data_IF_776872262197
#
_entry.id   IF_776872262197
#
_cell.length_a   1.000
_cell.length_b   1.000
_cell.length_c   1.000
_cell.angle_alpha   90.00
_cell.angle_beta   90.00
_cell.angle_gamma   90.00
#
_symmetry.space_group_name_H-M   'P 1'
#
loop_
_entity.id
_entity.type
_entity.pdbx_description
1 polymer ?
#
# COMPACT_ATOMS: atom_id res chain seq x y z
N UNK A 1 0.21 -17.99 11.24
CA UNK A 1 0.09 -16.76 11.23
C UNK A 1 -1.65 -15.99 11.08
N UNK A 2 -2.38 -17.41 10.87
CA UNK A 2 -3.58 -16.62 10.59
C UNK A 2 -4.58 -17.07 11.09
N UNK A 3 -5.77 -16.43 11.03
CA UNK A 3 -6.92 -16.45 12.59
C UNK A 3 -8.84 -16.73 12.02
N UNK A 4 -9.00 -17.97 12.23
CA UNK A 4 -10.38 -18.01 11.94
C UNK A 4 -11.73 -17.36 11.95
N UNK A 5 -11.44 -17.01 13.07
CA UNK A 5 -12.67 -16.15 13.53
C UNK A 5 -12.43 -15.21 14.62
N UNK A 6 -13.52 -14.15 15.36
CA UNK A 6 -13.11 -13.87 17.11
C UNK A 6 -12.92 -14.35 17.99
N UNK A 7 -13.64 -15.72 18.24
CA UNK A 7 -13.35 -17.18 19.23
C UNK A 7 -11.88 -17.73 18.89
N UNK A 8 -11.27 -17.68 18.00
CA UNK A 8 -9.76 -18.29 18.11
C UNK A 8 -8.99 -16.96 18.54
N UNK A 9 -8.91 -15.89 18.24
CA UNK A 9 -8.42 -15.15 18.72
C UNK A 9 -8.64 -15.35 20.69
N UNK A 10 -9.70 -15.20 21.25
CA UNK A 10 -10.01 -15.56 22.71
C UNK A 10 -9.60 -17.11 22.46
N UNK A 11 -9.91 -17.86 22.28
CA UNK A 11 -9.68 -19.27 22.59
C UNK A 11 -8.09 -19.84 22.52
N UNK A 12 -6.81 -19.18 21.90
CA UNK A 12 -5.76 -19.20 21.65
C UNK A 12 -5.10 -17.76 22.16
N UNK A 13 -5.62 -17.38 23.26
CA UNK A 13 -5.03 -15.76 23.34
C UNK A 13 -3.93 -16.16 24.58
N UNK A 14 -3.06 -17.26 24.92
CA UNK A 14 -1.96 -17.21 25.34
C UNK A 14 -0.76 -17.77 24.44
N UNK A 15 -1.54 -18.64 23.60
CA UNK A 15 -0.83 -19.29 22.40
C UNK A 15 -0.27 -17.89 21.45
N UNK A 16 -1.26 -16.85 21.44
CA UNK A 16 -0.85 -15.86 20.46
C UNK A 16 -0.22 -14.92 21.01
N UNK A 17 -0.42 -14.33 22.23
CA UNK A 17 0.66 -13.63 22.95
C UNK A 17 2.12 -13.91 23.12
N UNK A 18 2.10 -15.31 23.59
CA UNK A 18 3.62 -16.01 22.91
C UNK A 18 4.31 -15.93 21.84
N UNK A 19 3.40 -16.00 20.66
CA UNK A 19 4.02 -15.66 19.49
C UNK A 19 4.12 -14.24 19.31
N UNK A 20 3.82 -13.63 19.95
CA UNK A 20 4.13 -11.77 19.33
C UNK A 20 5.06 -11.41 20.56
N UNK A 21 5.12 -12.40 21.57
CA UNK A 21 6.50 -11.89 22.49
C UNK A 21 5.78 -10.88 23.67
N UNK A 22 4.46 -11.44 23.88
CA UNK A 22 3.23 -10.58 25.05
C UNK A 22 3.82 -11.79 26.46
N UNK A 23 3.50 -10.90 27.67
CA UNK A 23 2.95 -11.68 28.25
C UNK A 23 1.53 -11.56 28.71
N UNK A 24 1.05 -10.92 28.20
CA UNK A 24 -0.68 -10.59 28.28
C UNK A 24 -0.89 -9.55 26.21
N UNK A 25 -1.85 -10.20 25.91
CA UNK A 25 -2.43 -9.35 24.72
C UNK A 25 -2.91 -7.98 25.16
N UNK A 26 -2.54 -6.57 24.96
CA UNK A 26 -2.83 -5.76 25.38
C UNK A 26 -4.40 -5.54 24.84
N UNK A 27 -4.99 -5.20 25.81
CA UNK A 27 -6.68 -4.11 25.97
C UNK A 27 -6.07 -3.12 25.00
N UNK A 28 -6.90 -2.90 23.27
CA UNK A 28 -6.78 -2.14 22.35
C UNK A 28 -8.08 -1.27 22.80
N UNK A 29 -7.48 0.26 23.02
CA UNK A 29 -8.63 1.87 23.10
C UNK A 29 -8.86 1.72 22.34
N UNK A 30 -10.18 1.44 21.29
CA UNK A 30 -10.68 1.93 19.88
C UNK A 30 -11.00 3.52 20.09
N UNK A 31 -11.67 3.86 21.40
CA UNK A 31 -12.15 5.33 21.79
C UNK A 31 -11.01 6.58 21.16
N UNK A 32 -9.84 5.87 21.09
CA UNK A 32 -8.80 7.88 20.75
C UNK A 32 -8.39 7.55 19.61
N UNK A 33 -9.09 7.21 18.64
CA UNK A 33 -8.51 7.02 17.35
C UNK A 33 -9.28 8.13 16.52
N UNK A 34 -10.10 8.88 16.69
CA UNK A 34 -11.17 9.83 17.28
C UNK A 34 -10.73 11.30 17.21
N UNK A 35 -9.10 11.41 17.68
CA UNK A 35 -8.61 12.26 18.48
C UNK A 35 -8.29 13.41 17.30
N UNK A 36 -8.06 13.23 15.81
CA UNK A 36 -7.71 14.57 15.22
C UNK A 36 -9.15 14.95 14.52
N UNK A 37 -9.27 16.44 14.65
CA UNK A 37 -10.01 17.13 14.33
C UNK A 37 -11.55 17.44 14.43
N UNK A 38 -12.57 18.33 14.56
CA UNK A 38 -13.66 19.01 15.08
C UNK A 38 -14.75 18.09 14.01
N UNK A 39 -16.15 18.82 14.30
CA UNK A 39 -17.10 18.16 13.40
C UNK A 39 -16.75 18.76 12.41
N UNK A 40 -16.70 18.03 11.23
CA UNK A 40 -17.14 17.88 9.48
C UNK A 40 -18.19 17.59 9.33
N UNK A 41 -18.53 19.08 8.92
CA UNK A 41 -19.58 19.47 8.53
C UNK A 41 -20.08 19.03 7.05
N UNK A 42 -19.45 18.84 6.26
CA UNK A 42 -19.24 17.94 4.80
C UNK A 42 -20.07 16.81 5.10
N UNK A 43 -19.43 15.45 6.21
CA UNK A 43 -19.73 14.68 6.03
C UNK A 43 -21.17 14.89 6.82
N UNK A 44 -21.72 15.33 7.99
CA UNK A 44 -22.97 15.39 8.14
C UNK A 44 -24.06 15.71 6.33
N UNK A 45 -23.31 16.58 6.00
CA UNK A 45 -24.40 16.84 4.48
C UNK A 45 -24.01 15.04 3.26
N UNK A 46 -23.17 15.11 3.57
CA UNK A 46 -23.33 13.17 2.09
C UNK A 46 -23.65 12.31 3.63
N UNK A 47 -23.63 12.71 4.74
CA UNK A 47 -24.36 11.00 5.61
C UNK A 47 -26.30 11.52 4.92
N UNK A 48 -26.61 12.99 4.97
CA UNK A 48 -27.80 13.14 4.51
C UNK A 48 -28.22 12.91 3.42
N UNK A 49 -27.22 12.99 2.25
CA UNK A 49 -27.88 12.58 0.93
C UNK A 49 -27.88 11.14 0.63
N UNK A 50 -26.87 10.40 1.90
CA UNK A 50 -26.87 8.77 1.68
C UNK A 50 -28.55 7.93 2.77
N UNK A 51 -28.42 9.05 3.41
CA UNK A 51 -30.30 8.40 3.74
C UNK A 51 -30.96 8.65 2.24
N UNK A 52 -30.84 9.75 2.18
CA UNK A 52 -32.01 9.91 1.29
C UNK A 52 -32.00 9.42 0.03
N UNK A 53 -30.86 9.01 -0.50
CA UNK A 53 -30.27 7.72 -1.51
C UNK A 53 -31.42 6.85 -1.11
N UNK A 54 -30.44 6.09 0.15
CA UNK A 54 -30.94 5.05 0.38
C UNK A 54 -33.02 4.87 0.28
N UNK A 55 -33.65 5.75 1.22
CA UNK A 55 -34.88 5.59 1.44
C UNK A 55 -35.60 6.03 -0.45
N UNK A 56 -34.64 7.08 -1.37
CA UNK A 56 -35.29 7.01 -2.45
C UNK A 56 -35.60 5.46 -3.62
N UNK A 57 -34.09 4.62 -3.01
CA UNK A 57 -34.18 3.68 -3.95
C UNK A 57 -35.00 2.67 -3.19
N UNK A 58 -35.33 2.77 -1.55
CA UNK A 58 -36.44 1.94 -1.26
C UNK A 58 -38.14 2.12 -1.94
N UNK A 59 -38.51 3.61 -1.82
CA UNK A 59 -39.38 4.16 -2.41
C UNK A 59 -40.22 3.81 -3.98
N UNK A 60 -38.72 3.87 -4.77
CA UNK A 60 -38.78 3.43 -5.74
C UNK A 60 -38.95 2.13 -6.26
N UNK A 61 -38.39 1.26 -5.41
CA UNK A 61 -38.60 -0.08 -5.24
C UNK A 61 -39.65 -0.67 -5.02
N UNK A 62 -40.74 0.04 -4.12
CA UNK A 62 -42.17 -0.26 -3.61
C UNK A 62 -43.06 0.31 -4.31
N UNK A 63 -42.81 1.32 -5.74
CA UNK A 63 -43.55 1.95 -6.53
C UNK A 63 -44.46 3.19 -5.79
N UNK A 64 -43.32 4.00 -5.00
CA UNK A 64 -44.57 4.88 -3.84
C UNK A 64 -43.99 6.21 -4.86
N UNK A 65 -44.41 6.79 -5.77
CA UNK A 65 -44.17 7.05 -7.04
C UNK A 65 -44.24 8.80 -6.27
N UNK A 66 -45.17 9.28 -5.12
CA UNK A 66 -45.18 10.30 -4.37
C UNK A 66 -44.24 10.69 -3.70
N UNK A 67 -43.64 9.56 -3.19
CA UNK A 67 -42.66 9.75 -1.83
C UNK A 67 -40.82 9.86 -2.84
N UNK A 68 -41.08 9.50 -3.67
CA UNK A 68 -39.87 9.47 -4.34
C UNK A 68 -39.57 10.66 -5.15
N UNK A 69 -40.44 11.27 -5.77
CA UNK A 69 -40.48 12.87 -6.19
C UNK A 69 -39.48 13.49 -4.87
N UNK A 70 -40.83 13.71 -4.01
CA UNK A 70 -40.33 14.29 -2.46
C UNK A 70 -38.93 14.16 -2.23
N UNK A 71 -37.94 12.51 -2.38
CA UNK A 71 -37.13 12.63 -1.86
C UNK A 71 -36.03 13.13 -2.56
N UNK A 72 -36.54 12.81 -3.70
CA UNK A 72 -35.62 13.63 -5.36
C UNK A 72 -35.60 14.74 -4.84
N UNK A 73 -36.34 15.47 -4.47
CA UNK A 73 -36.40 17.26 -4.40
C UNK A 73 -35.43 17.55 -3.47
N UNK A 74 -35.54 17.04 -2.00
CA UNK A 74 -34.98 17.21 -1.12
C UNK A 74 -33.09 16.51 -1.18
N UNK A 75 -33.16 15.25 -1.66
CA UNK A 75 -31.75 14.98 -2.55
C UNK A 75 -31.07 16.23 -3.05
N UNK A 76 -31.98 17.03 -3.62
CA UNK A 76 -31.64 18.18 -4.86
C UNK A 76 -30.26 19.54 -3.97
N UNK A 77 -31.59 19.75 -2.76
CA UNK A 77 -31.24 20.51 -1.58
C UNK A 77 -30.05 20.47 -1.09
N UNK A 78 -30.30 19.02 -0.41
CA UNK A 78 -28.51 18.93 -0.27
C UNK A 78 -26.93 18.75 -1.01
N UNK A 79 -27.55 18.16 -2.26
CA UNK A 79 -26.54 18.29 -3.53
C UNK A 79 -26.09 20.10 -3.58
N UNK A 80 -27.19 20.77 -3.50
CA UNK A 80 -26.55 22.44 -3.70
C UNK A 80 -26.10 22.87 -2.25
N UNK A 81 -26.32 22.23 -1.26
CA UNK A 81 -25.69 22.63 0.19
C UNK A 81 -24.14 21.64 -0.11
N UNK A 82 -23.74 20.60 -0.47
CA UNK A 82 -22.81 20.33 -0.53
C UNK A 82 -21.87 20.99 -1.78
N UNK A 83 -22.30 21.70 -2.32
CA UNK A 83 -21.69 22.44 -3.35
C UNK A 83 -20.87 23.93 -2.94
N UNK A 84 -22.20 24.63 -1.91
CA UNK A 84 -21.90 25.71 -1.29
C UNK A 84 -20.74 25.48 -0.26
N UNK A 85 -20.52 24.45 0.46
CA UNK A 85 -19.62 24.33 1.38
C UNK A 85 -18.30 23.61 0.70
N UNK A 86 -18.09 23.49 -0.66
CA UNK A 86 -17.39 23.21 -1.02
C UNK A 86 -16.43 24.32 -1.62
N UNK A 87 -17.23 25.47 -1.52
CA UNK A 87 -16.85 27.00 -2.18
C UNK A 87 -16.04 28.14 -1.90
N UNK A 88 -16.20 27.63 -0.06
CA UNK A 88 -15.93 28.66 0.93
C UNK A 88 -14.50 28.63 1.47
N UNK A 89 -13.68 27.66 1.66
CA UNK A 89 -12.20 27.72 2.08
C UNK A 89 -11.30 28.32 1.30
N UNK A 90 -11.18 29.69 1.75
CA UNK A 90 -10.07 30.41 0.42
C UNK A 90 -8.81 30.18 0.04
N UNK A 91 -8.30 30.47 -0.62
CA UNK A 91 -6.95 30.93 -1.18
C UNK A 91 -6.19 29.65 -1.63
N UNK A 92 -5.69 29.77 -2.96
CA UNK A 92 -5.18 28.09 -3.53
C UNK A 92 -3.79 28.15 -2.63
N UNK A 93 -3.53 27.41 -1.12
CA UNK A 93 -2.51 26.96 -0.78
C UNK A 93 -2.28 25.38 -0.65
N UNK A 94 -2.12 24.39 -1.91
CA UNK A 94 -1.36 23.74 -1.93
C UNK A 94 -2.24 22.45 -1.22
N UNK A 95 -3.41 21.98 -1.35
CA UNK A 95 -3.83 20.75 -0.52
C UNK A 95 -4.93 19.89 -1.47
N UNK A 96 -5.40 20.51 -2.63
CA UNK A 96 -6.92 20.01 -2.54
C UNK A 96 -7.35 19.48 -4.33
N UNK A 97 -5.93 19.20 -5.06
CA UNK A 97 -5.94 18.96 -6.51
C UNK A 97 -5.65 17.55 -6.16
N UNK A 98 -6.49 16.56 -5.81
CA UNK A 98 -6.41 14.81 -5.83
C UNK A 98 -7.20 14.52 -7.41
N UNK A 99 -6.33 15.04 -8.24
CA UNK A 99 -6.93 14.49 -9.67
C UNK A 99 -7.67 15.24 -10.65
N UNK A 100 -7.98 16.32 -10.66
CA UNK A 100 -8.65 16.93 -11.73
C UNK A 100 -8.22 16.99 -12.79
N UNK A 101 -7.91 16.13 -13.74
CA UNK A 101 -7.66 16.70 -15.46
C UNK A 101 -8.63 16.46 -16.32
N UNK A 102 -8.50 16.70 -17.40
CA UNK A 102 -9.47 17.65 -18.31
C UNK A 102 -9.66 16.31 -19.49
N UNK A 103 -10.55 16.04 -19.80
CA UNK A 103 -10.63 15.83 -21.13
C UNK A 103 -10.57 16.14 -22.07
N UNK A 104 -9.99 15.68 -23.14
CA UNK A 104 -9.50 16.07 -24.68
C UNK A 104 -11.27 16.26 -25.10
N UNK A 105 -11.32 17.23 -26.08
CA UNK A 105 -12.74 17.82 -26.65
C UNK A 105 -13.49 16.72 -27.47
N UNK A 106 -13.06 15.32 -27.60
CA UNK A 106 -13.59 13.88 -27.81
C UNK A 106 -13.72 13.16 -26.70
N UNK A 107 -13.81 13.18 -25.73
CA UNK A 107 -13.82 12.14 -24.49
C UNK A 107 -13.14 10.89 -25.17
N UNK A 108 -11.84 10.92 -25.88
CA UNK A 108 -10.97 9.83 -25.77
C UNK A 108 -10.35 9.32 -24.33
N UNK A 109 -10.39 8.54 -23.98
CA UNK A 109 -8.96 8.33 -22.90
C UNK A 109 -7.87 7.84 -23.77
N UNK A 110 -7.16 8.54 -24.73
CA UNK A 110 -5.35 8.69 -24.96
C UNK A 110 -5.15 7.50 -24.37
N UNK A 111 -4.98 6.41 -25.57
CA UNK A 111 -4.01 5.08 -24.97
C UNK A 111 -2.64 5.65 -24.36
N UNK A 112 -2.48 5.81 -23.34
CA UNK A 112 -1.24 5.79 -22.74
C UNK A 112 -1.15 5.06 -21.28
N UNK A 113 -0.31 3.34 -21.67
CA UNK A 113 -0.17 2.62 -20.71
C UNK A 113 1.02 2.70 -20.33
N UNK A 114 1.58 4.01 -20.94
CA UNK A 114 3.11 3.96 -20.77
C UNK A 114 3.57 5.03 -19.95
N UNK A 115 2.91 5.22 -18.80
CA UNK A 115 3.78 6.15 -17.66
C UNK A 115 4.06 5.19 -16.50
N UNK A 116 5.23 4.20 -16.71
CA UNK A 116 5.60 2.87 -16.10
C UNK A 116 6.25 3.14 -14.66
N UNK A 117 6.10 4.23 -14.35
CA UNK A 117 6.56 4.88 -12.93
C UNK A 117 5.94 5.04 -12.06
N UNK A 118 5.11 4.32 -11.03
CA UNK A 118 4.07 4.63 -9.81
C UNK A 118 4.26 5.61 -9.35
N UNK A 119 3.24 6.75 -9.17
CA UNK A 119 3.56 8.10 -8.53
C UNK A 119 4.17 8.49 -7.13
N UNK A 120 3.91 7.41 -6.13
CA UNK A 120 4.35 7.41 -5.04
C UNK A 120 6.25 7.00 -5.20
N UNK A 121 6.79 6.94 -6.15
CA UNK A 121 8.46 6.66 -6.52
C UNK A 121 8.71 8.05 -6.58
N UNK A 122 10.04 8.34 -6.17
CA UNK A 122 10.07 9.91 -6.51
C UNK A 122 10.44 10.40 -8.33
N UNK A 123 9.92 11.63 -8.44
CA UNK A 123 9.40 11.58 -9.22
C UNK A 123 10.60 13.00 -10.04
N UNK A 124 11.42 13.68 -9.15
CA UNK A 124 12.36 14.88 -9.45
C UNK A 124 13.88 14.13 -9.32
N UNK A 125 14.17 15.15 -9.79
CA UNK A 125 15.97 15.08 -9.85
C UNK A 125 16.34 16.04 -8.53
N UNK A 126 16.26 15.12 -7.73
CA UNK A 126 16.71 15.70 -6.28
C UNK A 126 17.82 15.99 -6.33
N UNK A 127 18.69 16.93 -5.99
CA UNK A 127 20.07 17.01 -5.38
C UNK A 127 20.45 16.08 -4.15
N UNK A 128 19.78 15.64 -3.56
CA UNK A 128 19.76 15.06 -2.05
C UNK A 128 19.68 13.68 -2.61
N UNK A 129 20.25 12.39 -1.94
CA UNK A 129 20.06 11.37 -1.86
C UNK A 129 18.48 10.60 -1.57
N UNK A 130 17.56 9.48 -2.65
CA UNK A 130 16.37 9.61 -1.48
C UNK A 130 16.45 8.16 -0.74
N UNK A 131 17.07 8.84 0.49
CA UNK A 131 17.00 7.30 1.37
C UNK A 131 15.60 6.88 1.44
N UNK A 132 14.95 8.04 2.13
CA UNK A 132 13.82 7.80 2.05
C UNK A 132 12.58 8.21 1.24
N UNK A 133 11.75 7.09 0.53
CA UNK A 133 11.52 6.89 -0.66
C UNK A 133 9.54 6.90 -0.80
N UNK A 134 9.25 6.69 0.28
CA UNK A 134 7.94 6.61 0.22
C UNK A 134 7.19 6.42 1.42
N UNK A 135 6.00 6.84 2.03
CA UNK A 135 5.36 6.17 3.17
C UNK A 135 4.27 5.35 2.57
N UNK A 136 3.78 4.26 3.37
CA UNK A 136 2.74 3.52 3.34
C UNK A 136 1.77 3.56 4.24
N UNK A 137 0.22 3.38 4.42
CA UNK A 137 -0.41 3.63 5.40
C UNK A 137 -1.50 2.33 5.30
N UNK A 138 -1.55 1.21 5.56
CA UNK A 138 -2.27 0.04 5.53
C UNK A 138 -3.76 -0.26 6.07
N UNK A 139 -4.75 -0.06 5.88
CA UNK A 139 -5.82 -0.14 6.73
C UNK A 139 -6.33 -1.93 6.49
N UNK A 140 -6.92 -2.94 7.37
CA UNK A 140 -7.43 -3.97 7.27
C UNK A 140 -8.82 -4.31 8.39
N UNK A 141 -9.60 -4.34 7.53
CA UNK A 141 -11.05 -4.35 8.26
C UNK A 141 -11.82 -5.54 8.02
N UNK A 142 -12.89 -6.49 8.49
CA UNK A 142 -13.70 -7.46 8.44
C UNK A 142 -14.97 -6.80 9.21
N UNK A 143 -16.13 -7.31 8.19
CA UNK A 143 -17.48 -6.93 9.09
C UNK A 143 -18.10 -8.03 9.71
N UNK A 144 -18.73 -7.76 11.14
CA UNK A 144 -19.11 -8.58 11.54
C UNK A 144 -20.57 -9.69 11.76
N UNK A 145 -20.70 -8.86 10.34
CA UNK A 145 -22.26 -9.70 9.82
C UNK A 145 -21.88 -10.86 9.23
N UNK A 146 -20.44 -11.02 9.01
CA UNK A 146 -19.71 -11.89 7.69
C UNK A 146 -19.27 -13.15 8.27
N UNK A 147 -18.70 -13.91 8.06
CA UNK A 147 -17.32 -14.94 8.42
C UNK A 147 -16.25 -13.93 7.80
N UNK A 148 -15.05 -13.99 7.54
CA UNK A 148 -14.11 -13.69 7.13
C UNK A 148 -13.89 -14.65 5.88
N UNK A 149 -12.74 -13.55 5.41
CA UNK A 149 -13.13 -14.09 3.55
C UNK A 149 -12.52 -15.60 3.42
N UNK A 150 -11.97 -16.61 3.65
CA UNK A 150 -11.38 -17.56 4.18
C UNK A 150 -12.19 -18.72 4.07
N UNK A 151 -13.68 -18.51 4.79
CA UNK A 151 -14.44 -19.44 5.17
C UNK A 151 -15.53 -18.48 4.74
N UNK A 152 -16.04 -17.95 3.37
CA UNK A 152 -16.51 -17.52 2.69
C UNK A 152 -17.34 -18.70 1.73
N UNK A 153 -18.28 -19.46 2.19
CA UNK A 153 -18.72 -20.76 1.67
C UNK A 153 -19.59 -20.63 -0.20
N UNK A 154 -20.04 -19.12 -0.26
CA UNK A 154 -20.84 -18.99 -1.37
C UNK A 154 -20.54 -17.63 -1.87
N UNK A 155 -20.66 -17.70 -3.32
CA UNK A 155 -20.56 -16.13 -3.77
C UNK A 155 -21.80 -15.32 -3.86
N UNK A 156 -22.97 -15.77 -3.21
CA UNK A 156 -23.75 -14.64 -2.81
C UNK A 156 -23.20 -14.15 -1.05
N UNK A 157 -22.83 -14.63 -0.28
CA UNK A 157 -22.40 -14.02 0.97
C UNK A 157 -21.07 -12.63 0.30
N UNK A 158 -19.85 -13.69 -0.59
CA UNK A 158 -19.12 -12.54 -0.87
C UNK A 158 -19.73 -11.18 -1.45
N UNK A 159 -20.89 -11.60 -2.54
CA UNK A 159 -21.32 -10.46 -3.59
C UNK A 159 -22.35 -9.79 -1.94
N UNK A 160 -22.45 -10.04 -1.16
CA UNK A 160 -23.25 -9.28 0.11
C UNK A 160 -22.25 -8.16 0.77
N UNK A 161 -20.88 -8.90 1.03
CA UNK A 161 -20.15 -8.23 2.02
C UNK A 161 -19.57 -7.24 0.74
N UNK A 162 -19.26 -7.19 -0.28
CA UNK A 162 -19.13 -6.64 -1.40
C UNK A 162 -20.08 -5.34 -1.28
N UNK A 163 -21.58 -5.74 -2.21
CA UNK A 163 -22.71 -4.89 -1.80
C UNK A 163 -22.18 -3.40 -0.76
N UNK A 164 -22.49 -4.13 0.69
CA UNK A 164 -22.61 -3.49 1.47
C UNK A 164 -21.08 -2.64 1.96
N UNK A 165 -20.26 -3.02 1.59
CA UNK A 165 -18.74 -2.19 1.21
C UNK A 165 -18.44 -1.11 0.42
N UNK A 166 -18.73 -1.55 -0.86
CA UNK A 166 -19.18 -1.13 -1.65
C UNK A 166 -20.24 0.34 -2.20
N UNK A 167 -21.38 -0.04 -1.32
CA UNK A 167 -22.11 0.94 -0.86
C UNK A 167 -21.65 2.60 -0.71
N UNK A 168 -20.85 2.02 0.61
CA UNK A 168 -20.44 3.16 1.61
C UNK A 168 -19.21 4.00 0.70
N UNK A 169 -18.21 3.00 0.02
CA UNK A 169 -17.45 3.33 -0.47
C UNK A 169 -17.71 4.15 -1.74
N UNK A 170 -18.12 4.15 -2.64
CA UNK A 170 -19.38 5.13 -4.12
C UNK A 170 -19.38 6.42 -3.26
N UNK A 171 -18.90 7.14 -1.94
CA UNK A 171 -19.57 8.34 -1.35
C UNK A 171 -18.40 8.99 -0.93
N UNK A 172 -17.08 8.43 -0.69
CA UNK A 172 -16.10 8.77 0.39
C UNK A 172 -15.10 9.57 -0.80
N UNK A 173 -14.57 10.56 -0.65
CA UNK A 173 -13.73 11.40 -1.48
C UNK A 173 -12.38 10.37 -1.82
N UNK A 174 -12.08 9.81 -0.92
CA UNK A 174 -11.08 9.14 -0.82
C UNK A 174 -10.98 8.06 -2.23
N UNK A 175 -12.28 7.55 -2.68
CA UNK A 175 -13.02 6.34 -3.41
C UNK A 175 -13.55 6.79 -4.53
N UNK A 176 -14.24 8.31 -4.54
CA UNK A 176 -14.94 8.89 -5.26
C UNK A 176 -14.95 8.31 -7.04
N UNK A 177 -13.55 8.64 -7.12
CA UNK A 177 -12.60 8.68 -8.69
C UNK A 177 -11.96 7.28 -8.95
N UNK A 178 -12.07 6.08 -7.95
CA UNK A 178 -11.16 5.22 -8.42
C UNK A 178 -11.34 4.33 -9.35
N UNK A 179 -10.55 3.45 -10.53
CA UNK A 179 -11.04 2.38 -11.28
C UNK A 179 -11.55 1.41 -10.74
N UNK A 180 -12.51 0.84 -10.94
CA UNK A 180 -12.59 -0.40 -10.32
C UNK A 180 -12.72 -2.04 -11.32
N UNK A 181 -12.09 -2.43 -10.59
CA UNK A 181 -11.81 -4.00 -11.61
C UNK A 181 -12.46 -5.15 -10.88
N UNK A 182 -13.58 -5.73 -11.91
CA UNK A 182 -14.17 -6.90 -11.04
C UNK A 182 -13.55 -8.18 -11.65
N UNK A 183 -12.58 -9.17 -10.72
CA UNK A 183 -11.63 -10.02 -11.07
C UNK A 183 -12.29 -10.97 -12.17
N UNK A 184 -13.85 -11.19 -11.41
CA UNK A 184 -14.54 -12.50 -12.01
C UNK A 184 -14.95 -12.04 -13.85
N UNK A 185 -14.96 -10.35 -13.88
CA UNK A 185 -15.40 -10.27 -15.37
C UNK A 185 -13.79 -10.00 -16.29
N UNK A 186 -13.09 -9.95 -15.50
CA UNK A 186 -11.87 -9.77 -16.47
C UNK A 186 -11.10 -11.24 -16.84
N UNK A 187 -10.90 -10.95 -18.45
CA UNK A 187 -9.91 -11.83 -19.02
C UNK A 187 -8.76 -12.76 -18.10
N UNK A 188 -8.39 -14.23 -18.44
CA UNK A 188 -7.53 -14.41 -16.84
C UNK A 188 -6.11 -13.81 -18.06
N UNK A 189 -5.78 -14.02 -18.67
CA UNK A 189 -4.48 -13.37 -19.57
C UNK A 189 -4.55 -11.81 -18.97
N UNK A 190 -5.45 -10.70 -18.85
CA UNK A 190 -4.96 -9.72 -18.24
C UNK A 190 -4.92 -9.15 -16.95
N UNK A 191 -5.41 -10.50 -16.27
CA UNK A 191 -5.42 -10.31 -14.45
C UNK A 191 -3.88 -10.19 -13.84
N UNK A 192 -2.86 -11.14 -14.58
CA UNK A 192 -2.16 -11.20 -13.97
C UNK A 192 -1.11 -9.63 -14.14
N UNK A 193 -1.79 -8.52 -15.24
CA UNK A 193 -1.20 -7.55 -15.21
C UNK A 193 -1.51 -6.46 -14.16
N UNK A 194 -2.17 -6.79 -13.39
CA UNK A 194 -2.49 -6.30 -11.87
C UNK A 194 -1.61 -6.13 -11.13
N UNK A 195 -1.20 -8.08 -10.82
CA UNK A 195 -0.34 -7.89 -9.39
C UNK A 195 1.06 -7.67 -10.37
N UNK A 196 1.26 -7.34 -11.60
CA UNK A 196 2.23 -6.99 -11.95
C UNK A 196 2.49 -5.41 -11.86
N UNK A 197 1.84 -4.94 -10.90
CA UNK A 197 1.86 -3.51 -11.08
C UNK A 197 1.61 -3.11 -9.22
N UNK A 198 1.54 -4.47 -8.91
CA UNK A 198 1.83 -4.35 -7.24
C UNK A 198 0.33 -4.14 -6.62
N UNK A 199 -0.40 -4.12 -7.46
CA UNK A 199 -1.89 -3.68 -6.98
C UNK A 199 -2.54 -4.86 -6.41
N UNK A 200 -1.97 -5.70 -5.88
CA UNK A 200 -2.61 -7.22 -5.87
C UNK A 200 -1.74 -8.79 -5.48
N UNK A 201 -2.22 -9.14 -4.52
CA UNK A 201 -1.04 -10.09 -4.12
C UNK A 201 -1.70 -11.32 -6.35
N UNK A 202 -1.00 -12.95 -6.47
CA UNK A 202 -1.69 -13.07 -7.40
C UNK A 202 -2.20 -14.41 -6.47
N UNK A 203 -2.55 -14.49 -5.36
CA UNK A 203 -3.73 -15.51 -4.44
C UNK A 203 -5.30 -14.67 -4.64
N UNK A 204 -4.61 -13.36 -4.86
CA UNK A 204 -6.17 -12.46 -4.70
C UNK A 204 -6.33 -13.24 -6.17
N UNK A 205 -5.95 -12.79 -7.28
CA UNK A 205 -6.14 -12.79 -8.88
C UNK A 205 -7.06 -14.27 -8.94
N UNK A 206 -6.43 -15.74 -8.50
CA UNK A 206 -6.44 -17.27 -8.43
C UNK A 206 -7.61 -17.22 -7.98
N UNK A 207 -8.13 -16.55 -6.29
CA UNK A 207 -9.68 -17.15 -5.70
C UNK A 207 -10.76 -16.58 -6.46
N UNK A 208 -11.09 -16.50 -7.84
CA UNK A 208 -11.41 -15.96 -8.92
C UNK A 208 -13.51 -15.63 -8.58
N UNK A 209 -13.30 -15.30 -7.04
CA UNK A 209 -14.91 -15.05 -6.85
C UNK A 209 -15.05 -13.20 -6.52
N UNK A 210 -16.07 -12.75 -7.05
CA UNK A 210 -16.65 -11.46 -6.07
C UNK A 210 -15.25 -10.41 -5.98
N UNK A 211 -13.73 -11.05 -6.26
CA UNK A 211 -13.01 -9.94 -5.68
C UNK A 211 -12.96 -9.01 -6.51
N UNK A 212 -12.91 -7.08 -5.82
CA UNK A 212 -13.01 -6.35 -6.28
C UNK A 212 -11.54 -5.12 -5.70
N UNK A 213 -11.03 -4.81 -7.19
CA UNK A 213 -9.97 -3.93 -6.94
C UNK A 213 -10.38 -2.71 -7.11
N UNK A 214 -10.23 -1.65 -6.27
CA UNK A 214 -10.33 0.04 -6.70
C UNK A 214 -8.91 0.60 -6.63
N UNK A 215 -8.49 0.99 -7.72
CA UNK A 215 -7.21 1.76 -7.44
C UNK A 215 -7.87 3.28 -8.09
N UNK A 216 -6.75 4.44 -7.23
CA UNK A 216 -7.05 5.85 -7.82
C UNK A 216 -6.35 6.13 -9.16
N UNK A 217 -6.89 7.33 -10.00
CA UNK A 217 -6.46 7.68 -11.22
C UNK A 217 -4.65 7.90 -10.85
N UNK A 218 -3.89 8.43 -9.67
CA UNK A 218 -2.61 8.68 -9.67
C UNK A 218 -2.21 7.25 -9.28
N UNK A 219 -2.68 5.97 -8.99
CA UNK A 219 -2.51 4.89 -8.57
C UNK A 219 -1.76 4.68 -6.81
N UNK A 220 -2.02 5.63 -6.22
CA UNK A 220 -1.33 6.06 -4.76
C UNK A 220 -2.16 5.49 -3.59
N UNK A 221 -3.81 4.97 -3.78
CA UNK A 221 -4.64 4.33 -3.21
C UNK A 221 -5.02 3.13 -3.80
N UNK A 222 -5.12 2.10 -3.09
CA UNK A 222 -5.40 0.54 -3.89
C UNK A 222 -6.16 -0.04 -2.36
N UNK A 223 -7.66 -0.07 -3.07
CA UNK A 223 -8.32 -1.16 -2.16
C UNK A 223 -8.60 -2.32 -2.81
N UNK A 224 -8.72 -3.29 -2.18
CA UNK A 224 -8.95 -4.94 -2.21
C UNK A 224 -10.20 -5.12 -1.51
N UNK A 225 -11.47 -5.30 -2.30
CA UNK A 225 -12.49 -5.92 -1.29
C UNK A 225 -12.55 -7.31 -1.54
N UNK A 226 -12.55 -8.38 -0.27
CA UNK A 226 -12.72 -9.51 0.09
C UNK A 226 -11.48 -10.44 -0.48
N UNK A 227 -10.24 -9.51 -0.33
CA UNK A 227 -9.01 -10.11 0.08
C UNK A 227 -8.11 -11.31 0.80
N UNK A 228 -7.85 -10.59 1.43
CA UNK A 228 -7.30 -12.08 3.41
C UNK A 228 -8.28 -10.83 3.29
N UNK A 229 -8.36 -9.70 3.55
CA UNK A 229 -9.63 -9.44 4.55
C UNK A 229 -10.80 -8.41 3.61
N UNK A 230 -12.00 -8.66 4.38
CA UNK A 230 -13.19 -8.09 3.92
C UNK A 230 -13.00 -6.71 2.88
N UNK A 231 -12.23 -5.80 3.54
CA UNK A 231 -11.53 -4.70 3.17
C UNK A 231 -9.98 -4.50 3.33
N UNK A 232 -9.32 -4.36 2.60
CA UNK A 232 -8.18 -3.52 2.73
C UNK A 232 -7.35 -2.54 1.86
N UNK A 233 -7.10 -1.39 2.24
CA UNK A 233 -6.67 -0.44 1.88
C UNK A 233 -5.16 -0.07 2.02
N UNK A 234 -4.22 0.16 0.43
CA UNK A 234 -3.02 0.48 1.06
C UNK A 234 -2.53 2.27 0.22
N UNK A 235 -2.44 2.83 1.22
CA UNK A 235 -2.49 4.42 0.32
C UNK A 235 -0.85 4.77 0.93
N UNK A 236 -0.39 5.24 -0.26
CA UNK A 236 0.80 5.76 -0.53
C UNK A 236 1.02 7.23 -0.53
N UNK A 237 1.95 7.38 0.05
CA UNK A 237 2.81 8.81 0.07
C UNK A 237 3.72 8.71 -0.40
N UNK A 238 4.04 10.28 -0.85
CA UNK A 238 5.99 10.74 -1.03
C UNK A 238 6.51 10.56 0.40
N UNK A 239 7.87 11.11 0.17
CA UNK A 239 8.79 10.82 1.47
C UNK A 239 8.29 12.69 2.10
N UNK A 240 8.15 12.65 3.64
CA UNK A 240 7.26 13.44 4.01
C UNK A 240 6.44 13.39 4.55
N UNK A 241 5.26 12.35 3.50
CA UNK A 241 4.31 12.93 3.90
C UNK A 241 3.40 11.75 4.70
N UNK A 242 4.38 10.91 5.64
CA UNK A 242 3.88 10.14 6.75
C UNK A 242 2.49 10.79 7.57
N UNK A 243 2.66 11.68 8.07
CA UNK A 243 1.19 12.38 8.57
C UNK A 243 0.20 12.57 8.00
N UNK A 244 0.06 12.89 6.53
CA UNK A 244 -0.83 13.83 6.21
C UNK A 244 -1.47 12.40 5.18
N UNK A 245 -0.30 11.43 4.57
CA UNK A 245 -1.36 10.05 4.19
C UNK A 245 -1.76 9.09 5.24
N UNK A 246 -1.13 9.02 6.66
CA UNK A 246 -2.27 8.72 8.31
C UNK A 246 -3.08 9.53 8.44
N UNK A 247 -3.54 10.60 8.13
CA UNK A 247 -4.48 11.58 8.22
C UNK A 247 -5.44 10.79 7.09
N UNK A 248 -5.25 10.71 5.97
CA UNK A 248 -6.47 10.43 4.96
C UNK A 248 -6.95 8.99 5.07
N UNK A 249 -6.15 8.64 5.32
CA UNK A 249 -6.70 6.82 5.81
C UNK A 249 -7.66 6.92 7.37
N UNK A 250 -7.19 8.22 8.20
CA UNK A 250 -8.25 7.98 9.37
C UNK A 250 -8.99 8.87 9.15
N UNK A 251 -9.26 9.47 8.15
CA UNK A 251 -10.51 10.27 7.81
C UNK A 251 -11.53 9.41 7.04
N UNK A 252 -11.09 8.38 6.56
CA UNK A 252 -11.78 7.03 5.52
C UNK A 252 -12.00 6.37 6.11
N UNK A 253 -11.62 5.83 7.61
CA UNK A 253 -11.94 4.59 7.98
C UNK A 253 -13.11 5.31 8.87
N UNK A 254 -13.12 6.94 9.68
CA UNK A 254 -14.27 7.29 10.63
C UNK A 254 -15.27 7.20 9.55
N UNK A 255 -14.98 7.48 8.30
CA UNK A 255 -16.57 7.45 7.18
C UNK A 255 -17.21 6.32 7.16
N UNK A 256 -16.26 4.67 7.34
CA UNK A 256 -16.88 3.90 7.10
C UNK A 256 -17.53 3.37 8.27
N UNK A 257 -16.88 3.56 9.59
CA UNK A 257 -17.05 3.12 11.31
C UNK A 257 -18.52 3.63 11.33
N UNK A 258 -19.11 4.52 10.73
CA UNK A 258 -20.29 4.58 10.76
C UNK A 258 -21.99 3.95 10.43
N UNK A 259 -21.74 3.53 8.98
CA UNK A 259 -22.46 2.40 8.71
C UNK A 259 -22.17 1.00 9.05
N UNK A 260 -20.86 1.10 8.70
CA UNK A 260 -20.15 -0.53 8.74
C UNK A 260 -20.15 -1.15 10.17
N UNK A 261 -20.81 -2.15 10.53
CA UNK A 261 -20.38 -3.21 11.66
C UNK A 261 -19.25 -4.18 11.41
N UNK A 262 -18.23 -2.99 12.40
CA UNK A 262 -17.04 -4.16 12.13
C UNK A 262 -16.46 -5.24 13.26
N UNK A 263 -15.69 -5.98 13.12
CA UNK A 263 -15.70 -7.38 13.62
C UNK A 263 -14.42 -6.90 14.76
N UNK A 264 -15.00 -6.73 15.62
CA UNK A 264 -14.11 -6.28 17.02
C UNK A 264 -14.06 -7.06 17.81
N UNK A 265 -12.92 -7.61 18.48
CA UNK A 265 -12.77 -8.24 19.80
C UNK A 265 -12.57 -7.52 20.62
N UNK A 266 -12.03 -8.38 22.70
CA UNK A 266 -11.52 -7.60 23.41
C UNK A 266 -10.28 -6.67 23.01
N UNK A 267 -9.38 -7.41 22.12
CA UNK A 267 -8.20 -7.28 21.94
C UNK A 267 -7.99 -6.07 20.68
N UNK A 268 -9.39 -5.17 20.10
CA UNK A 268 -9.16 -4.60 19.02
C UNK A 268 -10.20 -4.84 18.08
N UNK A 269 -9.86 -4.61 16.85
CA UNK A 269 -9.97 -5.23 15.25
C UNK A 269 -9.37 -6.74 15.21
N UNK A 270 -10.34 -7.43 14.35
CA UNK A 270 -9.91 -8.98 14.22
C UNK A 270 -10.08 -9.24 12.58
N UNK A 271 -8.61 -9.00 11.99
CA UNK A 271 -7.81 -9.32 10.99
C UNK A 271 -7.72 -10.95 10.69
N UNK A 272 -7.49 -10.77 9.24
CA UNK A 272 -6.98 -12.58 9.53
C UNK A 272 -5.60 -12.29 9.41
N UNK A 273 -4.80 -12.08 9.64
CA UNK A 273 -3.22 -11.82 9.83
C UNK A 273 -3.49 -11.33 11.35
N UNK A 274 -2.30 -12.11 12.37
CA UNK A 274 -2.22 -11.56 13.52
C UNK A 274 -1.55 -10.26 14.03
N UNK A 275 -0.44 -10.35 12.90
CA UNK A 275 0.33 -8.98 13.17
C UNK A 275 -0.59 -8.13 13.00
N UNK A 276 -1.90 -7.69 12.01
CA UNK A 276 -2.67 -6.75 11.50
C UNK A 276 -4.08 -6.94 12.81
N UNK A 277 -3.91 -7.65 13.59
CA UNK A 277 -5.15 -7.55 14.60
C UNK A 277 -4.49 -6.49 15.83
N UNK A 278 -5.63 -6.26 16.60
CA UNK A 278 -5.77 -4.97 17.55
C UNK A 278 -6.27 -3.72 16.77
N UNK A 279 -5.10 -2.41 16.65
CA UNK A 279 -5.36 -1.14 15.95
C UNK A 279 -5.93 -1.13 14.60
N UNK A 280 -5.76 -2.30 13.53
CA UNK A 280 -5.85 -2.79 12.47
C UNK A 280 -5.53 -1.50 11.42
N UNK A 281 -4.37 -0.48 11.68
CA UNK A 281 -3.89 0.39 11.35
C UNK A 281 -2.29 0.44 10.97
N UNK A 282 -1.78 0.45 10.20
CA UNK A 282 0.02 0.26 10.06
C UNK A 282 0.58 1.46 9.59
N UNK A 283 1.34 2.44 9.70
CA UNK A 283 1.86 2.95 9.25
C UNK A 283 3.56 2.15 8.66
N UNK A 284 4.03 2.50 7.62
CA UNK A 284 5.06 2.07 7.25
C UNK A 284 6.20 3.05 6.36
N UNK A 285 7.29 3.46 6.66
CA UNK A 285 8.76 3.95 5.26
C UNK A 285 9.29 3.48 4.99
N UNK A 286 9.13 3.32 3.46
CA UNK A 286 10.13 2.66 2.66
C UNK A 286 10.70 3.67 2.49
N UNK A 287 12.70 2.64 2.80
CA UNK A 287 13.91 2.99 3.02
C UNK A 287 14.66 2.57 2.08
N UNK A 288 15.40 3.32 1.36
CA UNK A 288 17.08 2.23 0.42
C UNK A 288 18.29 2.48 1.71
N UNK A 289 18.36 1.64 1.48
CA UNK A 289 19.76 1.24 2.77
C UNK A 289 20.32 0.56 2.06
N UNK A 290 21.08 0.88 1.12
CA UNK A 290 22.24 -0.31 0.65
C UNK A 290 23.92 0.12 1.26
N UNK A 291 23.85 1.09 1.68
CA UNK A 291 25.75 1.45 2.04
C UNK A 291 25.99 0.48 3.73
N UNK A 292 24.16 0.52 4.58
CA UNK A 292 23.87 0.14 5.86
C UNK A 292 23.99 -1.81 5.39
N UNK A 293 23.67 -2.00 4.25
CA UNK A 293 23.64 -3.46 3.65
C UNK A 293 24.48 -3.94 3.67
N UNK A 294 25.74 -3.42 2.61
CA UNK A 294 27.06 -3.01 2.32
C UNK A 294 27.98 -3.84 3.52
N UNK A 295 27.21 -3.01 4.70
CA UNK A 295 28.21 -3.01 6.00
C UNK A 295 27.91 -4.04 6.74
N UNK A 296 27.29 -4.69 6.45
CA UNK A 296 26.41 -6.50 7.37
C UNK A 296 25.48 -5.37 8.96
N UNK A 297 25.17 -4.43 8.90
CA UNK A 297 24.67 -3.68 9.83
C UNK A 297 22.62 -3.86 10.01
N UNK A 298 21.93 -4.11 9.28
CA UNK A 298 20.70 -4.28 9.05
C UNK A 298 20.08 -5.34 10.40
N UNK A 299 20.35 -6.45 10.45
CA UNK A 299 19.90 -7.30 10.88
C UNK A 299 20.43 -6.80 12.66
N UNK A 300 21.14 -5.97 13.49
CA UNK A 300 21.24 -5.13 14.30
C UNK A 300 20.58 -3.99 14.94
N UNK A 301 20.21 -3.31 13.84
CA UNK A 301 19.58 -2.13 13.47
C UNK A 301 18.25 -2.65 13.46
N UNK A 302 18.00 -3.86 13.39
CA UNK A 302 16.32 -4.23 12.85
C UNK A 302 16.08 -4.26 14.55
N UNK A 303 17.29 -5.42 15.22
CA UNK A 303 16.84 -5.99 16.59
C UNK A 303 16.65 -4.55 17.70
N UNK A 304 17.59 -3.52 17.15
CA UNK A 304 17.53 -2.05 17.80
C UNK A 304 15.99 -1.39 17.54
N UNK A 305 15.76 -1.96 16.21
CA UNK A 305 14.00 -1.08 15.88
C UNK A 305 13.32 -1.92 16.89
N UNK A 306 13.36 -3.12 17.08
CA UNK A 306 12.07 -3.74 17.78
C UNK A 306 12.15 -3.38 19.51
N UNK A 307 12.86 -2.82 19.80
CA UNK A 307 12.82 -2.32 20.98
C UNK A 307 11.95 -0.54 21.00
N UNK A 308 11.83 -0.42 20.36
CA UNK A 308 10.60 1.01 19.72
C UNK A 308 9.38 0.60 19.11
N UNK A 309 8.96 -1.16 19.01
CA UNK A 309 8.04 -2.12 18.42
C UNK A 309 7.82 -1.32 16.87
N UNK A 310 8.91 -1.55 16.53
CA UNK A 310 8.95 -1.40 14.75
C UNK A 310 10.33 -2.84 14.51
N UNK A 311 10.11 -3.07 13.21
CA UNK A 311 11.30 -3.93 12.46
C UNK A 311 11.21 -3.37 11.16
N UNK A 312 12.79 -3.70 10.41
CA UNK A 312 12.77 -3.29 9.40
C UNK A 312 12.16 -4.90 8.86
N UNK A 313 11.24 -4.93 7.72
CA UNK A 313 11.06 -5.77 6.59
C UNK A 313 11.37 -5.72 5.15
N UNK A 314 11.72 -6.94 4.38
CA UNK A 314 12.71 -6.63 3.35
C UNK A 314 11.07 -6.52 2.13
N UNK A 315 10.91 -5.46 1.58
CA UNK A 315 9.63 -4.92 0.42
C UNK A 315 10.00 -5.94 -0.25
N UNK A 316 11.30 -6.55 -0.94
CA UNK A 316 11.04 -7.41 -1.82
C UNK A 316 11.18 -8.51 -0.97
N UNK A 317 10.14 -10.16 -1.79
CA UNK A 317 10.37 -11.07 -1.55
C UNK A 317 11.66 -11.38 -1.54
N UNK A 318 12.32 -12.62 -0.36
CA UNK A 318 13.51 -12.45 -0.71
C UNK A 318 13.54 -14.57 -0.47
N UNK A 319 13.85 -15.87 -1.14
CA UNK A 319 14.07 -16.83 -0.56
C UNK A 319 14.94 -16.69 0.45
N UNK A 320 15.94 -15.94 0.66
CA UNK A 320 16.95 -15.89 1.74
C UNK A 320 16.41 -15.67 3.41
N UNK A 321 17.16 -16.49 4.20
CA UNK A 321 17.06 -16.16 5.57
C UNK A 321 17.67 -15.06 5.96
N UNK A 322 17.34 -13.32 5.82
CA UNK A 322 18.10 -12.64 6.37
C UNK A 322 17.76 -11.13 5.65
N UNK A 323 18.18 -10.20 6.07
CA UNK A 323 17.57 -8.81 5.91
C UNK A 323 18.78 -8.84 5.32
N UNK A 324 18.68 -9.25 3.83
CA UNK A 324 20.24 -8.60 2.64
C UNK A 324 19.56 -7.90 1.60
N UNK A 325 18.29 -7.24 1.76
CA UNK A 325 17.67 -6.48 1.29
C UNK A 325 17.94 -4.59 1.76
N UNK A 326 17.99 -3.77 0.25
CA UNK A 326 18.68 -2.65 0.29
C UNK A 326 17.26 -1.58 0.70
N UNK A 327 16.13 -2.44 -0.31
CA UNK A 327 14.33 -1.64 -0.43
C UNK A 327 14.08 -2.55 1.69
N UNK A 328 14.01 -1.50 1.97
CA UNK A 328 12.83 -2.23 3.39
C UNK A 328 11.94 -1.20 3.80
N UNK A 329 10.83 -1.74 4.39
CA UNK A 329 9.92 -1.56 5.26
C UNK A 329 10.05 -1.02 6.55
N UNK A 330 10.15 0.16 6.79
CA UNK A 330 10.75 0.44 8.33
C UNK A 330 9.00 0.59 8.70
N UNK A 331 8.22 -0.51 9.54
CA UNK A 331 7.20 -0.27 10.11
C UNK A 331 6.71 -1.18 11.30
N UNK A 332 5.75 -1.00 12.30
CA UNK A 332 5.21 -1.87 13.10
C UNK A 332 5.36 -3.20 13.39
N UNK A 333 5.97 -3.95 14.68
CA UNK A 333 5.87 -5.30 14.31
C UNK A 333 4.38 -5.61 14.69
N UNK A 334 3.37 -4.98 15.27
CA UNK A 334 1.87 -5.89 15.05
C UNK A 334 1.15 -4.55 15.33
N UNK A 335 0.30 -4.55 15.32
CA UNK A 335 -1.24 -3.62 15.89
C UNK A 335 -1.65 -3.42 17.04
N UNK A 336 -0.60 -3.81 17.83
CA UNK A 336 -1.72 -4.08 19.18
C UNK A 336 -0.46 -2.81 20.33
N UNK A 337 0.55 -2.96 20.41
CA UNK A 337 1.16 -2.27 20.96
C UNK A 337 1.36 -0.62 21.11
N UNK A 338 1.13 -0.15 20.02
CA UNK A 338 1.22 1.04 19.35
C UNK A 338 -0.10 1.82 18.74
N UNK A 339 -0.46 2.54 19.13
CA UNK A 339 -1.60 3.44 18.48
C UNK A 339 -1.34 4.43 17.29
N UNK A 340 -1.93 4.53 16.57
CA UNK A 340 -1.13 5.27 15.04
C UNK A 340 -0.51 6.25 15.97
N UNK A 341 -0.97 7.39 16.37
CA UNK A 341 0.37 8.73 16.41
C UNK A 341 1.24 8.30 17.29
N UNK A 342 1.55 7.04 17.77
CA UNK A 342 2.65 6.48 18.65
C UNK A 342 3.52 5.95 17.63
N UNK A 343 3.27 4.88 16.61
CA UNK A 343 3.42 4.68 15.54
C UNK A 343 4.06 5.52 14.86
N UNK A 344 3.28 6.75 14.17
CA UNK A 344 3.59 7.90 13.15
C UNK A 344 5.48 8.56 13.99
N UNK A 345 4.95 8.68 15.08
CA UNK A 345 5.96 9.64 15.98
C UNK A 345 7.35 8.98 16.23
N UNK A 346 6.95 7.29 16.20
CA UNK A 346 8.15 6.17 16.24
C UNK A 346 9.16 6.38 14.91
N UNK A 347 7.92 6.25 13.86
CA UNK A 347 8.25 6.15 12.87
C UNK A 347 9.34 7.31 11.98
N UNK A 348 9.15 8.54 11.98
CA UNK A 348 9.55 9.61 12.04
C UNK A 348 10.56 9.80 12.12
N UNK A 349 10.94 9.54 13.87
CA UNK A 349 12.15 9.50 14.77
C UNK A 349 12.80 8.04 13.88
N UNK A 350 12.60 7.03 14.21
CA UNK A 350 13.61 5.74 14.09
C UNK A 350 14.12 5.76 12.64
N UNK A 351 13.26 6.19 11.70
CA UNK A 351 13.27 6.76 9.96
C UNK A 351 14.89 7.84 10.10
N UNK A 352 14.74 8.77 10.39
CA UNK A 352 15.69 9.76 11.01
C UNK A 352 16.84 9.40 11.13
N UNK A 353 16.83 8.44 12.03
CA UNK A 353 18.29 8.04 12.61
C UNK A 353 18.86 7.09 11.52
N UNK A 354 17.52 6.22 11.03
CA UNK A 354 18.53 4.97 10.11
C UNK A 354 18.90 5.93 8.67
N UNK A 355 18.28 6.97 8.40
CA UNK A 355 19.23 7.74 7.50
C UNK A 355 20.03 8.06 7.53
N UNK A 356 19.96 9.49 8.74
CA UNK A 356 21.40 9.53 9.12
C UNK A 356 22.97 8.50 9.29
N UNK A 357 22.33 7.15 9.42
CA UNK A 357 23.22 6.40 9.73
C UNK A 357 23.46 5.79 8.36
N UNK A 358 22.92 5.86 7.39
CA UNK A 358 23.08 5.28 5.76
C UNK A 358 23.93 6.48 5.47
N UNK A 359 23.73 7.78 5.61
CA UNK A 359 24.87 8.20 4.94
C UNK A 359 25.89 8.79 5.67
N UNK A 360 25.96 8.67 6.66
CA UNK A 360 27.28 8.41 7.09
C UNK A 360 27.93 7.03 6.59
N UNK A 361 27.10 6.14 6.20
CA UNK A 361 28.00 4.74 5.91
C UNK A 361 28.65 4.97 4.23
N UNK A 362 27.46 5.86 4.01
CA UNK A 362 27.68 6.63 2.55
C UNK A 362 29.07 7.06 2.31
N UNK A 363 29.64 8.78 3.47
CA UNK A 363 30.51 8.92 3.57
C UNK A 363 31.97 8.25 3.56
N UNK A 364 31.84 7.44 4.77
CA UNK A 364 32.58 6.38 4.95
C UNK A 364 33.14 5.51 3.87
N UNK A 365 32.25 5.46 3.30
CA UNK A 365 32.45 4.06 1.67
C UNK A 365 33.03 5.42 0.82
N UNK A 366 32.82 6.64 0.86
CA UNK A 366 33.91 7.52 -0.04
C UNK A 366 35.08 8.26 0.23
N UNK A 367 34.98 8.10 1.57
CA UNK A 367 36.18 8.46 2.02
C UNK A 367 37.54 7.70 2.40
N UNK A 368 37.22 6.37 2.73
CA UNK A 368 38.18 5.66 2.84
C UNK A 368 38.92 5.20 1.47
N UNK A 369 40.37 4.79 1.33
CA UNK A 369 40.28 4.52 -0.45
C UNK A 369 40.13 2.90 -0.53
N UNK A 370 40.09 2.39 0.48
CA UNK A 370 40.07 0.54 0.70
C UNK A 370 38.40 0.05 0.14
N UNK A 371 37.38 1.36 1.12
CA UNK A 371 36.23 1.04 0.99
C UNK A 371 35.84 1.59 -0.76
N UNK A 372 36.24 2.71 -0.58
CA UNK A 372 35.86 3.32 -1.96
C UNK A 372 35.89 2.28 -3.15
N UNK A 373 37.55 1.63 -3.48
CA UNK A 373 38.02 1.07 -4.24
C UNK A 373 36.54 -0.29 -4.74
N UNK A 374 36.69 -0.46 -2.99
CA UNK A 374 35.21 -1.97 -3.37
C UNK A 374 34.08 -1.41 -3.71
N UNK A 375 33.26 -0.20 -3.10
CA UNK A 375 32.18 0.46 -3.97
C UNK A 375 32.20 0.20 -5.26
N UNK A 376 33.35 1.05 -6.00
CA UNK A 376 33.28 1.21 -7.32
C UNK A 376 33.26 -0.47 -8.04
N UNK A 377 34.04 -1.19 -7.83
CA UNK A 377 34.05 -2.35 -8.31
C UNK A 377 32.37 -3.21 -8.00
N UNK A 378 32.08 -3.02 -6.90
CA UNK A 378 30.78 -3.52 -6.67
C UNK A 378 29.43 -2.60 -7.33
N UNK A 379 29.68 -1.68 -7.82
CA UNK A 379 29.16 -0.52 -8.34
C UNK A 379 29.29 -1.02 -10.23
N UNK A 380 30.67 -1.24 -11.03
CA UNK A 380 31.11 -1.19 -11.97
C UNK A 380 31.07 -2.93 -12.37
N UNK A 381 30.47 -4.03 -11.31
CA UNK A 381 30.17 -5.32 -11.69
C UNK A 381 28.46 -5.25 -11.89
N UNK A 382 28.23 -4.62 -10.61
CA UNK A 382 26.20 -4.27 -10.94
C UNK A 382 25.96 -3.68 -12.61
N UNK A 383 26.83 -2.58 -12.89
CA UNK A 383 26.67 -2.49 -13.91
C UNK A 383 27.09 -3.05 -15.15
N UNK A 384 27.98 -3.40 -15.25
CA UNK A 384 28.70 -5.10 -16.15
C UNK A 384 27.37 -5.78 -16.61
N UNK A 385 26.95 -6.37 -15.45
CA UNK A 385 25.85 -7.45 -15.34
C UNK A 385 24.75 -7.00 -16.18
N UNK A 386 24.46 -5.93 -15.79
CA UNK A 386 22.85 -5.67 -16.44
C UNK A 386 23.02 -4.95 -17.84
N UNK A 387 24.16 -4.49 -18.20
CA UNK A 387 24.29 -4.46 -19.85
C UNK A 387 24.48 -5.71 -20.39
N UNK A 388 25.00 -6.83 -19.74
CA UNK A 388 26.12 -8.18 -20.56
C UNK A 388 25.25 -9.57 -20.24
N UNK A 389 24.67 -9.60 -19.07
CA UNK A 389 23.96 -10.98 -18.59
C UNK A 389 22.82 -11.39 -19.52
N UNK A 390 23.10 -12.48 -19.87
CA UNK A 390 21.75 -13.34 -20.52
C UNK A 390 20.45 -13.85 -19.72
N UNK A 391 20.74 -14.19 -18.46
CA UNK A 391 19.75 -14.26 -17.73
C UNK A 391 19.99 -14.00 -16.13
N UNK A 392 18.80 -13.27 -15.77
CA UNK A 392 18.64 -11.97 -14.74
C UNK A 392 17.54 -12.55 -13.90
N UNK A 393 17.24 -13.05 -12.85
CA UNK A 393 16.42 -13.51 -11.68
C UNK A 393 16.07 -12.03 -10.94
N UNK A 394 14.49 -11.64 -10.97
CA UNK A 394 14.35 -10.64 -10.54
C UNK A 394 15.06 -9.97 -9.05
N UNK A 395 14.89 -10.86 -8.05
CA UNK A 395 15.79 -10.71 -6.93
C UNK A 395 17.42 -10.34 -7.41
N UNK A 396 17.74 -10.63 -7.81
CA UNK A 396 19.43 -10.61 -8.88
C UNK A 396 19.16 -8.94 -9.58
N UNK A 397 18.18 -9.21 -10.70
CA UNK A 397 17.79 -7.46 -11.02
C UNK A 397 18.07 -6.51 -10.16
N UNK A 398 17.00 -6.68 -8.96
CA UNK A 398 16.85 -5.55 -8.14
C UNK A 398 17.84 -5.09 -7.28
N UNK A 399 18.82 -6.14 -6.76
CA UNK A 399 20.26 -6.15 -6.01
C UNK A 399 20.88 -5.46 -7.21
N UNK A 400 21.28 -5.16 -8.42
CA UNK A 400 21.57 -5.08 -9.54
C UNK A 400 21.13 -3.33 -9.52
N UNK A 401 20.10 -3.02 -9.78
CA UNK A 401 19.46 -1.88 -9.79
C UNK A 401 19.30 -1.37 -8.85
N UNK A 402 19.91 -1.57 -7.17
CA UNK A 402 20.25 -1.19 -6.02
C UNK A 402 21.42 -0.61 -6.45
N UNK A 403 22.32 -1.32 -6.60
CA UNK A 403 23.89 -1.13 -6.60
C UNK A 403 24.21 0.28 -7.80
N UNK A 404 23.51 0.06 -8.79
CA UNK A 404 23.11 1.14 -9.97
C UNK A 404 23.18 2.20 -9.33
N UNK A 405 21.79 2.47 -8.60
CA UNK A 405 20.86 3.66 -7.85
C UNK A 405 22.01 3.87 -6.88
N UNK A 406 22.50 3.18 -6.15
CA UNK A 406 23.66 3.68 -5.33
C UNK A 406 24.45 4.40 -6.03
N UNK A 407 25.79 3.98 -6.86
CA UNK A 407 26.30 4.46 -7.99
C UNK A 407 26.01 5.76 -8.63
N UNK A 408 24.73 5.75 -8.93
CA UNK A 408 24.39 6.73 -9.81
C UNK A 408 24.59 8.29 -8.68
N UNK A 409 23.43 7.87 -7.42
CA UNK A 409 23.73 9.38 -6.47
C UNK A 409 25.17 9.61 -5.76
N UNK A 410 25.92 8.57 -5.99
CA UNK A 410 27.36 8.87 -5.21
C UNK A 410 28.26 9.23 -6.44
N UNK A 411 27.85 9.55 -7.78
CA UNK A 411 28.40 10.00 -9.12
C UNK A 411 29.44 9.54 -9.77
N UNK A 412 29.07 7.97 -9.32
CA UNK A 412 30.21 7.02 -10.26
C UNK A 412 29.56 6.58 -11.61
N UNK A 413 28.09 6.71 -11.51
CA UNK A 413 27.32 6.15 -13.08
C UNK A 413 26.46 7.73 -13.41
N UNK A 414 27.28 8.45 -13.65
CA UNK A 414 26.49 10.41 -13.92
C UNK A 414 25.49 9.92 -15.57
N UNK A 415 26.35 9.17 -16.49
CA UNK A 415 25.34 8.78 -16.93
C UNK A 415 23.86 8.11 -17.61
N UNK A 416 23.88 7.27 -15.72
CA UNK A 416 22.41 6.34 -16.17
C UNK A 416 21.08 7.60 -15.21
N UNK A 417 20.19 7.25 -16.11
CA UNK A 417 19.00 7.84 -15.60
C UNK A 417 18.34 7.36 -14.94
N UNK A 418 18.27 8.13 -13.69
CA UNK A 418 17.25 7.66 -12.37
C UNK A 418 15.91 6.93 -12.65
N UNK A 419 15.30 8.04 -13.58
CA UNK A 419 14.08 7.50 -13.93
C UNK A 419 13.71 6.08 -14.48
N UNK A 420 15.13 5.41 -15.49
CA UNK A 420 15.38 4.31 -16.03
C UNK A 420 15.22 2.93 -14.77
N UNK A 421 16.06 3.54 -13.98
CA UNK A 421 16.76 2.90 -12.78
C UNK A 421 14.65 2.30 -11.92
N UNK A 422 14.44 3.09 -12.13
CA UNK A 422 12.95 3.42 -10.69
C UNK A 422 11.84 2.75 -11.64
N UNK A 423 11.88 2.80 -13.37
CA UNK A 423 10.92 2.13 -13.99
C UNK A 423 11.05 0.61 -14.35
N UNK A 424 12.63 0.25 -13.99
CA UNK A 424 12.88 -1.14 -14.06
C UNK A 424 12.72 -1.84 -12.72
N UNK A 425 12.97 -1.32 -11.58
CA UNK A 425 12.47 -1.68 -10.48
C UNK A 425 11.01 -2.21 -10.14
N UNK A 426 10.38 -1.02 -10.68
CA UNK A 426 8.57 -1.40 -10.74
C UNK A 426 8.31 -2.44 -11.38
N UNK A 427 9.45 -2.67 -12.79
CA UNK A 427 8.83 -4.12 -12.90
C UNK A 427 9.40 -5.20 -12.62
N UNK A 428 9.98 -4.96 -12.02
CA UNK A 428 10.55 -6.19 -10.76
C UNK A 428 10.25 -6.74 -10.00
N UNK A 429 9.50 -5.41 -8.80
CA UNK A 429 9.15 -5.61 -7.59
C UNK A 429 8.18 -6.45 -8.00
N UNK A 430 7.18 -6.37 -8.68
CA UNK A 430 5.94 -6.99 -8.84
C UNK A 430 5.45 -7.85 -10.00
N UNK A 431 6.54 -8.85 -10.28
CA UNK A 431 6.65 -10.44 -10.75
C UNK A 431 6.38 -11.25 -9.63
N UNK A 432 5.51 -12.36 -10.61
CA UNK A 432 5.36 -13.65 -9.53
C UNK A 432 6.35 -14.00 -9.19
N UNK A 433 6.05 -14.53 -7.76
CA UNK A 433 7.22 -15.98 -7.75
C UNK A 433 7.13 -16.94 -8.81
N UNK A 434 8.02 -17.33 -8.96
CA UNK A 434 7.84 -18.73 -10.06
C UNK A 434 7.78 -20.05 -9.10
N UNK A 435 6.91 -20.56 -9.12
CA UNK A 435 6.80 -21.84 -8.14
C UNK A 435 7.70 -23.29 -9.13
N UNK A 436 8.23 -23.85 -8.02
CA UNK A 436 8.74 -25.39 -8.35
C UNK A 436 8.16 -26.46 -8.97
N UNK A 437 7.69 -26.10 -9.97
CA UNK A 437 7.72 -27.23 -11.46
C UNK A 437 8.21 -27.25 -12.27
N UNK A 438 8.46 -28.20 -12.86
CA UNK A 438 8.94 -28.45 -14.44
C UNK A 438 8.63 -27.70 -15.20
N UNK A 439 7.07 -27.49 -15.48
CA UNK A 439 7.14 -25.95 -16.52
C UNK A 439 7.00 -24.92 -15.99
N UNK A 440 7.45 -24.51 -14.59
CA UNK A 440 8.04 -23.62 -13.98
C UNK A 440 9.10 -22.97 -14.01
N UNK A 441 10.03 -23.87 -14.29
CA UNK A 441 11.39 -23.65 -14.56
C UNK A 441 11.96 -23.33 -15.76
N UNK A 442 11.48 -23.56 -16.42
CA UNK A 442 11.58 -23.47 -18.33
C UNK A 442 10.47 -21.95 -18.34
N UNK A 443 9.76 -21.78 -17.37
CA UNK A 443 8.85 -20.10 -17.10
C UNK A 443 10.02 -19.32 -16.79
N UNK A 444 10.74 -19.30 -15.70
CA UNK A 444 11.21 -18.94 -14.89
C UNK A 444 12.77 -18.71 -15.76
N UNK A 445 13.45 -19.27 -16.55
CA UNK A 445 14.63 -18.97 -17.30
C UNK A 445 14.25 -17.86 -18.64
N UNK A 446 12.73 -18.33 -19.16
CA UNK A 446 12.18 -17.32 -20.04
C UNK A 446 12.02 -15.43 -19.69
N UNK A 447 11.41 -16.00 -18.25
CA UNK A 447 12.02 -14.43 -17.37
C UNK A 447 13.00 -13.92 -17.34
N UNK A 448 13.44 -14.62 -16.69
CA UNK A 448 15.17 -14.36 -16.55
C UNK A 448 15.51 -13.70 -17.82
N UNK A 449 15.85 -14.45 -19.13
CA UNK A 449 15.79 -13.56 -20.43
C UNK A 449 15.37 -12.59 -20.90
N UNK A 450 14.32 -12.43 -20.60
CA UNK A 450 13.45 -11.28 -20.98
C UNK A 450 13.95 -10.27 -20.10
N UNK A 451 13.94 -10.19 -18.64
CA UNK A 451 14.09 -9.36 -17.50
C UNK A 451 15.99 -8.97 -17.89
N UNK A 452 16.64 -9.66 -18.37
CA UNK A 452 17.95 -9.35 -19.17
C UNK A 452 18.05 -8.44 -20.00
N UNK A 453 17.08 -8.85 -21.44
CA UNK A 453 16.62 -8.39 -22.25
C UNK A 453 16.55 -7.00 -21.94
N UNK A 454 15.40 -6.46 -21.26
CA UNK A 454 15.13 -5.22 -20.51
C UNK A 454 15.99 -4.68 -19.91
N UNK A 455 17.14 -5.35 -19.54
CA UNK A 455 18.19 -4.82 -18.40
C UNK A 455 19.38 -4.24 -19.75
N UNK A 456 19.34 -4.97 -20.30
CA UNK A 456 20.40 -4.66 -21.54
C UNK A 456 20.14 -3.74 -22.40
N UNK A 457 18.23 -3.42 -22.74
CA UNK A 457 17.95 -2.35 -23.44
C UNK A 457 18.19 -1.49 -23.05
N UNK A 458 18.03 -0.92 -21.69
CA UNK A 458 17.80 0.27 -20.98
C UNK A 458 19.43 0.94 -20.45
N UNK A 459 20.19 0.01 -20.15
CA UNK A 459 21.75 0.67 -19.81
C UNK A 459 22.67 0.66 -20.94
N UNK A 460 22.46 -0.04 -22.14
CA UNK A 460 23.39 -0.02 -23.33
C UNK A 460 22.74 1.49 -24.10
#
# INVERSE_FOLDING_TARGET
>A
HTIGCSECLTTFHKEIASILDYDQLPQVRLAEQTALLGEDKTYKIRQKELELQSKLAAAVASEAYEEAEKLKNLLAIVRQERERQGGQDGTPDDCDDWGTRVFDAEGRIGEQLDNAIPQWLPQGQNYLPDIRISVRVSLRRNLASHPLPQFLDSLAQEEAVKQEISQVMGLLPLTANMQVYSISRMPVAERGGLARRGWCSYDFLQRGHNRYLMVSPNHRVIVRLCGDDHLELDCWGGPGELFQTAKAVSNFERYLGRPLNWLIGPDGYVCNHLEDCGYGIRGGVLMHLPALTMACLLPKLDNACKTFGLHLRPFLPTDADGIENFLVMLEPTDCFKLDLQQQLSALEKVASILEQKELDCRLHLQGDNLARLKLLDSVAKAYALARSARLIQPDDGLKLLSMIWLGQELGMLPQVNRRQIFARMAELVFMPPVKKTQSAITASIKLAGLNADRMRATFN
#
